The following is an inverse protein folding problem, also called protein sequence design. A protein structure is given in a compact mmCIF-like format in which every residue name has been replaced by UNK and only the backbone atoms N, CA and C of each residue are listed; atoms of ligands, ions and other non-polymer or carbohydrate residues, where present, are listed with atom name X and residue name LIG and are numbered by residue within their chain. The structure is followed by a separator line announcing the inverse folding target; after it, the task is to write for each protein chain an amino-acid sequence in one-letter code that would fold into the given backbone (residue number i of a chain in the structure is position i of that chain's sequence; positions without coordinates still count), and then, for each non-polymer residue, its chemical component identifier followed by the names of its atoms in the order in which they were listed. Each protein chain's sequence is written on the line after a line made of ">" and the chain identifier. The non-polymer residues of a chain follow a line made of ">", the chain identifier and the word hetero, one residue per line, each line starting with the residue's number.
data_IF_610701388877
#
_entry.id   IF_610701388877
#
_cell.length_a   1.000
_cell.length_b   1.000
_cell.length_c   1.000
_cell.angle_alpha   90.00
_cell.angle_beta   90.00
_cell.angle_gamma   90.00
#
_symmetry.space_group_name_H-M   'P 1'
#
loop_
_entity.id
_entity.type
_entity.pdbx_description
1 polymer ?
#
# COMPACT_ATOMS: atom_id res chain seq x y z
N UNK A 1 12.76 5.09 18.93
CA UNK A 1 12.72 4.64 17.21
C UNK A 1 12.07 5.00 16.42
N UNK A 2 12.48 5.72 15.68
CA UNK A 2 11.55 6.58 14.64
C UNK A 2 10.68 5.40 13.91
N UNK A 3 9.18 5.84 13.78
CA UNK A 3 8.31 5.15 13.33
C UNK A 3 8.52 5.96 11.32
N UNK A 4 8.55 5.09 10.51
CA UNK A 4 8.59 5.87 9.04
C UNK A 4 7.12 5.70 8.74
N UNK A 5 7.24 6.81 7.40
CA UNK A 5 5.65 6.82 6.93
C UNK A 5 5.30 6.15 5.47
N UNK A 6 6.23 4.74 6.07
CA UNK A 6 5.36 3.81 4.80
C UNK A 6 4.97 2.87 5.06
N UNK A 7 3.64 2.99 5.03
CA UNK A 7 2.48 1.87 5.87
C UNK A 7 1.80 1.20 4.49
N UNK A 8 2.12 -0.59 4.98
CA UNK A 8 0.97 -1.39 4.39
C UNK A 8 0.05 -1.51 5.30
N UNK A 9 -1.35 -1.43 4.48
CA UNK A 9 -2.55 -2.35 5.03
C UNK A 9 -3.05 -3.24 3.70
N UNK A 10 -3.50 -4.60 4.52
CA UNK A 10 -4.15 -5.49 3.58
C UNK A 10 -5.76 -5.18 3.74
N UNK A 11 -6.22 -5.52 2.58
CA UNK A 11 -7.43 -5.37 2.43
C UNK A 11 -8.57 -6.58 2.97
N UNK A 12 -9.53 -5.68 3.45
CA UNK A 12 -10.29 -6.37 4.11
C UNK A 12 -10.79 -7.81 3.40
N UNK A 13 -10.84 -8.05 2.35
CA UNK A 13 -10.74 -9.68 1.24
C UNK A 13 -10.23 -10.52 1.83
N UNK A 14 -8.79 -9.91 1.89
CA UNK A 14 -7.45 -10.89 1.97
C UNK A 14 -7.63 -10.90 3.90
N UNK A 15 -8.01 -10.08 4.90
CA UNK A 15 -8.04 -10.04 5.80
C UNK A 15 -8.69 -11.29 6.45
N UNK A 16 -10.03 -11.60 6.20
CA UNK A 16 -10.99 -12.13 5.91
C UNK A 16 -10.96 -13.57 5.67
N UNK A 17 -9.57 -13.59 5.24
CA UNK A 17 -9.02 -15.11 5.14
C UNK A 17 -8.78 -16.20 5.82
N UNK A 18 -8.97 -17.63 5.97
CA UNK A 18 -7.87 -18.24 6.66
C UNK A 18 -6.71 -18.55 6.43
N UNK A 19 -5.98 -18.51 7.29
CA UNK A 19 -4.30 -18.85 7.10
C UNK A 19 -4.35 -19.86 6.68
N UNK A 20 -5.39 -20.77 5.82
CA UNK A 20 -4.71 -22.10 5.13
C UNK A 20 -5.56 -22.01 3.98
N UNK A 21 -5.83 -20.65 3.75
CA UNK A 21 -6.60 -19.98 2.37
C UNK A 21 -5.42 -20.17 0.85
N UNK A 22 -5.58 -20.67 -0.01
CA UNK A 22 -4.60 -20.24 -1.39
C UNK A 22 -5.27 -19.16 -2.25
N UNK A 23 -3.77 -18.94 -2.32
CA UNK A 23 -4.18 -18.23 -4.37
C UNK A 23 -3.81 -18.36 -5.53
N UNK A 24 -3.96 -18.74 -6.25
CA UNK A 24 -3.09 -19.26 -7.59
C UNK A 24 -2.91 -18.54 -8.86
N UNK A 25 -1.96 -18.17 -9.02
CA UNK A 25 -1.52 -17.01 -10.14
C UNK A 25 -2.50 -18.02 -11.76
N UNK A 26 -2.38 -17.04 -12.73
CA UNK A 26 -2.86 -17.79 -13.91
C UNK A 26 -2.51 -18.79 -14.10
N UNK A 27 -0.95 -18.96 -13.90
CA UNK A 27 -0.18 -20.27 -14.08
C UNK A 27 -0.36 -21.22 -13.17
N UNK A 28 -1.17 -21.23 -12.51
CA UNK A 28 -1.60 -22.19 -11.36
C UNK A 28 -0.50 -22.13 -10.26
N UNK A 29 0.67 -21.36 -10.24
CA UNK A 29 1.47 -21.60 -8.79
C UNK A 29 0.71 -20.82 -8.13
N UNK A 30 0.68 -21.95 -6.70
CA UNK A 30 0.30 -21.62 -5.81
C UNK A 30 1.25 -21.24 -4.30
N UNK A 31 -0.27 -20.48 -3.40
CA UNK A 31 0.28 -19.75 -2.37
C UNK A 31 -0.31 -19.43 -1.25
N UNK A 32 -0.28 -19.70 -0.18
CA UNK A 32 -1.28 -19.46 0.79
C UNK A 32 -1.24 -17.63 1.20
N UNK A 33 -2.14 -17.60 1.35
CA UNK A 33 -2.68 -15.59 1.49
C UNK A 33 -1.91 -15.47 2.88
N UNK A 34 -1.48 -15.81 3.95
CA UNK A 34 -0.92 -15.86 4.87
C UNK A 34 0.30 -15.14 4.77
N UNK A 35 1.19 -16.30 3.79
CA UNK A 35 2.49 -16.38 3.25
C UNK A 35 2.37 -14.83 1.90
N UNK A 36 1.61 -14.69 1.03
CA UNK A 36 1.69 -13.77 0.27
C UNK A 36 1.75 -12.25 1.39
N UNK A 37 1.01 -12.33 2.47
CA UNK A 37 0.63 -10.94 3.02
C UNK A 37 2.08 -10.73 3.75
N UNK A 38 2.36 -11.54 4.37
CA UNK A 38 3.89 -12.09 5.00
C UNK A 38 5.39 -11.33 4.42
N UNK A 39 5.00 -11.83 2.64
CA UNK A 39 6.04 -11.60 1.90
C UNK A 39 6.28 -9.88 1.19
N UNK A 40 4.72 -9.45 1.25
CA UNK A 40 4.53 -8.46 0.68
C UNK A 40 5.17 -7.31 1.83
N UNK A 41 4.29 -7.35 3.39
CA UNK A 41 5.50 -6.68 4.39
C UNK A 41 6.77 -6.73 4.46
N UNK A 42 7.20 -7.78 4.68
CA UNK A 42 8.55 -8.08 4.60
C UNK A 42 9.47 -7.40 3.33
N UNK A 43 8.92 -6.95 2.40
CA UNK A 43 9.66 -6.50 1.38
C UNK A 43 9.60 -4.90 1.35
N UNK A 44 9.00 -4.64 2.24
CA UNK A 44 8.68 -3.14 2.77
C UNK A 44 9.81 -2.62 3.76
N UNK A 45 11.36 -3.16 3.41
CA UNK A 45 12.12 -2.67 4.14
C UNK A 45 13.34 -1.37 4.09
N UNK A 46 14.34 -1.15 4.89
CA UNK A 46 15.24 0.16 4.65
C UNK A 46 15.15 0.50 3.23
N UNK A 47 15.55 -0.86 2.09
CA UNK A 47 16.21 -0.83 1.10
C UNK A 47 15.27 -0.22 0.08
N UNK A 48 13.79 -0.71 0.20
CA UNK A 48 12.68 -0.13 -0.60
C UNK A 48 12.54 1.43 -0.46
N UNK A 49 12.47 1.55 0.66
CA UNK A 49 12.48 2.98 1.39
C UNK A 49 13.62 3.91 0.93
N UNK A 50 14.73 3.29 0.72
CA UNK A 50 16.25 3.87 0.85
C UNK A 50 16.26 4.25 -1.45
N UNK A 51 15.78 2.96 -1.71
CA UNK A 51 15.39 3.26 -3.24
C UNK A 51 14.68 4.10 -3.73
N UNK A 52 13.19 4.54 -2.98
CA UNK A 52 12.23 5.81 -3.34
C UNK A 52 13.51 6.77 -3.55
N UNK A 53 13.98 7.09 -1.87
CA UNK A 53 14.39 8.40 -1.53
C UNK A 53 15.88 8.31 -2.65
N UNK A 54 16.84 7.68 -3.19
CA UNK A 54 17.79 8.00 -4.01
C UNK A 54 16.63 8.10 -5.34
N UNK A 55 15.45 7.51 -5.99
CA UNK A 55 15.01 7.84 -7.21
C UNK A 55 14.63 9.38 -7.17
N UNK A 56 14.40 10.01 -6.32
CA UNK A 56 13.87 11.61 -5.95
C UNK A 56 14.78 12.13 -6.22
N UNK A 57 15.62 11.78 -5.23
CA UNK A 57 17.29 12.77 -5.11
C UNK A 57 18.05 12.69 -6.36
N UNK A 58 17.91 11.79 -7.41
CA UNK A 58 18.30 12.04 -8.87
C UNK A 58 18.04 12.89 -9.82
N UNK A 59 16.75 13.47 -8.87
CA UNK A 59 16.00 14.81 -9.84
C UNK A 59 15.54 15.68 -9.60
N UNK A 60 16.49 15.89 -8.33
CA UNK A 60 16.60 17.45 -7.88
C UNK A 60 17.56 17.88 -7.42
N UNK A 61 18.11 18.91 -6.93
CA UNK A 61 19.26 19.66 -6.34
C UNK A 61 19.43 18.66 -4.99
N UNK A 62 20.86 18.44 -5.13
CA UNK A 62 21.36 17.59 -3.94
C UNK A 62 21.44 18.48 -2.59
N UNK A 63 21.20 19.40 -2.35
CA UNK A 63 20.87 19.82 -1.05
C UNK A 63 19.59 19.57 -0.41
N UNK A 64 18.69 18.96 -1.20
CA UNK A 64 17.44 18.45 -0.87
C UNK A 64 17.90 17.01 0.10
N UNK A 65 17.17 16.39 0.84
CA UNK A 65 17.28 15.17 1.31
C UNK A 65 16.29 14.48 1.55
N UNK A 66 15.74 13.62 0.54
CA UNK A 66 14.55 12.96 0.62
C UNK A 66 14.78 11.79 1.32
N UNK A 67 15.95 11.20 1.93
CA UNK A 67 16.09 10.09 2.88
C UNK A 67 15.22 10.96 4.52
N UNK A 68 15.13 11.64 4.31
CA UNK A 68 14.43 12.29 5.69
C UNK A 68 12.68 12.31 5.68
N UNK A 69 12.93 12.00 4.09
CA UNK A 69 10.95 12.46 4.03
C UNK A 69 10.30 11.50 4.86
N UNK A 70 10.02 9.98 4.49
CA UNK A 70 9.94 9.24 4.89
C UNK A 70 10.17 8.85 6.25
N UNK A 71 10.49 9.76 7.58
CA UNK A 71 10.47 9.53 8.95
C UNK A 71 10.49 11.11 9.79
N UNK A 72 11.20 11.51 9.90
CA UNK A 72 10.70 13.12 10.57
C UNK A 72 10.12 14.18 9.48
N UNK A 73 10.41 13.96 8.69
CA UNK A 73 10.49 14.98 7.52
C UNK A 73 12.05 16.43 7.18
N UNK A 74 12.02 16.90 6.46
CA UNK A 74 13.30 17.61 5.74
C UNK A 74 12.85 19.31 6.49
N UNK A 75 13.02 20.03 7.63
CA UNK A 75 13.14 21.61 7.40
C UNK A 75 12.98 22.04 5.97
N UNK A 76 12.22 22.94 5.94
CA UNK A 76 12.21 23.78 4.50
C UNK A 76 11.12 25.10 4.61
N UNK A 77 10.84 25.78 3.78
CA UNK A 77 9.74 26.71 3.75
C UNK A 77 9.22 27.05 2.57
N UNK A 78 8.07 27.88 2.52
CA UNK A 78 7.23 27.70 0.94
C UNK A 78 6.58 29.11 1.10
N UNK A 79 6.71 29.33 -0.21
CA UNK A 79 6.59 31.20 -0.70
C UNK A 79 5.19 30.55 -1.60
N UNK A 80 3.92 31.11 -0.82
CA UNK A 80 2.68 30.89 -1.54
C UNK A 80 2.91 32.18 -2.50
N UNK A 81 2.30 31.89 -3.91
CA UNK A 81 2.11 33.39 -4.52
C UNK A 81 1.09 34.38 -3.92
N UNK A 82 0.41 33.94 -3.40
CA UNK A 82 -0.60 34.97 -2.71
C UNK A 82 -0.09 35.43 -1.64
N UNK A 83 1.24 34.93 -0.65
CA UNK A 83 1.20 34.91 0.72
C UNK A 83 2.49 36.16 0.77
N UNK A 84 2.71 36.65 1.87
CA UNK A 84 3.34 38.00 2.26
C UNK A 84 4.85 37.57 2.83
N UNK A 85 5.21 36.38 2.66
CA UNK A 85 6.30 35.69 3.24
C UNK A 85 6.16 34.32 3.32
N UNK A 86 7.74 34.14 3.94
CA UNK A 86 8.10 32.48 4.21
C UNK A 86 7.01 31.82 5.04
N UNK A 87 6.24 30.41 4.61
CA UNK A 87 6.19 29.67 5.58
C UNK A 87 7.05 28.70 6.19
N UNK A 88 7.31 28.14 7.31
CA UNK A 88 8.35 27.42 7.60
C UNK A 88 7.81 26.18 8.33
N UNK A 89 8.15 25.27 7.67
CA UNK A 89 7.53 23.96 7.74
C UNK A 89 8.64 22.85 7.66
N UNK A 90 8.12 21.76 7.78
CA UNK A 90 8.75 20.39 6.93
C UNK A 90 8.16 19.80 5.90
N UNK A 91 8.28 19.06 5.19
CA UNK A 91 8.38 18.01 3.99
C UNK A 91 8.50 17.17 4.89
N UNK A 92 7.23 16.32 4.77
CA UNK A 92 7.05 14.62 4.68
C UNK A 92 6.49 13.83 3.32
N UNK A 93 6.91 12.82 3.36
CA UNK A 93 6.37 11.75 2.22
C UNK A 93 5.84 10.36 2.97
N UNK A 94 4.48 10.94 2.81
CA UNK A 94 3.80 9.35 3.44
C UNK A 94 3.41 8.90 2.44
N UNK A 95 3.80 6.92 2.66
CA UNK A 95 3.33 6.67 1.42
C UNK A 95 2.88 4.90 1.86
N UNK A 96 1.33 5.22 1.49
CA UNK A 96 0.11 4.48 1.97
C UNK A 96 -0.15 3.13 0.92
N UNK A 97 0.17 2.24 1.04
CA UNK A 97 0.22 1.15 -0.12
C UNK A 97 -1.05 0.15 1.02
N UNK A 98 -1.98 -0.68 -0.01
CA UNK A 98 -2.64 -1.63 0.14
C UNK A 98 -3.15 -2.51 -0.46
N UNK A 99 -2.85 -3.71 -0.29
CA UNK A 99 -2.85 -4.98 -0.95
C UNK A 99 -4.07 -5.63 -0.64
N UNK A 100 -4.71 -5.82 -2.08
CA UNK A 100 -6.35 -5.75 -1.92
C UNK A 100 -6.69 -7.17 -3.46
N UNK A 101 -7.30 -8.04 -2.98
CA UNK A 101 -8.04 -9.17 -3.93
C UNK A 101 -9.45 -8.17 -4.31
N UNK A 102 -9.45 -8.38 -5.88
CA UNK A 102 -10.38 -7.22 -6.04
C UNK A 102 -11.05 -8.91 -6.79
N UNK A 103 -12.17 -9.18 -6.74
CA UNK A 103 -13.34 -10.03 -6.99
C UNK A 103 -13.61 -9.90 -8.20
N UNK A 104 -13.48 -10.58 -9.57
CA UNK A 104 -14.32 -10.40 -10.82
C UNK A 104 -15.22 -10.07 -10.46
N UNK A 105 -16.28 -10.65 -9.83
CA UNK A 105 -17.89 -10.49 -8.96
C UNK A 105 -17.89 -9.87 -8.19
N UNK A 106 -18.80 -9.07 -7.63
CA UNK A 106 -18.84 -8.51 -6.44
C UNK A 106 -19.29 -9.51 -5.62
N UNK A 107 -18.59 -9.88 -4.26
CA UNK A 107 -18.83 -10.89 -3.49
C UNK A 107 -20.06 -10.25 -2.51
N UNK A 108 -21.58 -10.74 -3.12
CA UNK A 108 -22.68 -10.40 -2.40
C UNK A 108 -23.40 -11.35 -1.50
N UNK A 109 -23.30 -11.12 -0.58
CA UNK A 109 -23.51 -11.66 0.70
C UNK A 109 -24.55 -13.00 0.35
N UNK A 110 -24.14 -13.91 0.15
CA UNK A 110 -25.13 -14.47 -0.69
C UNK A 110 -25.98 -15.89 0.56
N UNK A 111 -26.79 -15.41 0.90
CA UNK A 111 -27.33 -16.55 1.42
C UNK A 111 -27.50 -17.86 0.29
N UNK A 112 -27.73 -19.09 1.18
CA UNK A 112 -27.79 -20.45 0.44
C UNK A 112 -29.23 -20.42 -0.26
N UNK A 113 -30.19 -20.01 0.18
CA UNK A 113 -31.05 -19.51 -0.88
C UNK A 113 -30.55 -18.99 -2.37
N UNK A 114 -29.90 -17.91 -1.96
CA UNK A 114 -29.72 -17.22 -3.17
C UNK A 114 -28.81 -17.34 -4.19
N UNK A 115 -28.28 -18.50 -3.80
CA UNK A 115 -27.05 -19.55 -4.34
C UNK A 115 -28.13 -20.57 -5.05
N UNK A 116 -28.61 -20.85 -4.51
CA UNK A 116 -30.04 -22.05 -5.26
C UNK A 116 -30.80 -21.19 -6.29
N UNK A 117 -31.28 -19.99 -6.36
CA UNK A 117 -31.75 -19.23 -7.06
C UNK A 117 -31.21 -19.07 -7.96
N UNK A 118 -30.06 -18.88 -8.27
CA UNK A 118 -28.90 -18.41 -8.93
C UNK A 118 -28.83 -19.91 -9.58
N UNK A 119 -28.61 -21.03 -9.48
CA UNK A 119 -28.09 -22.36 -10.03
C UNK A 119 -29.58 -22.44 -10.96
N UNK A 120 -30.95 -22.07 -10.59
CA UNK A 120 -32.25 -22.86 -11.05
C UNK A 120 -32.11 -21.91 -12.24
N UNK A 121 -32.03 -20.21 -11.65
CA UNK A 121 -32.15 -18.92 -12.98
C UNK A 121 -30.97 -19.03 -14.40
N UNK A 122 -29.56 -20.09 -13.69
CA UNK A 122 -28.77 -19.94 -14.87
C UNK A 122 -29.25 -21.83 -16.17
N UNK A 123 -30.42 -21.75 -15.27
CA UNK A 123 -30.68 -23.29 -16.78
C UNK A 123 -31.86 -22.97 -17.80
#
# INVERSE_FOLDING_TARGET
>A
MKKSNFDLEIGKYLKDCDSRDVIASSSKSLLYINRLCDLVLSSLDSNTKNNLANSIKRKIASQWKPELWLYDGEECEILKANSLGWQKGKIKLKVNLTLEFIPNEPEIEKSPLDDVRKEINSH
#
